data_IF_942497420231
#
_entry.id   IF_942497420231
#
_cell.length_a   1.000
_cell.length_b   1.000
_cell.length_c   1.000
_cell.angle_alpha   90.00
_cell.angle_beta   90.00
_cell.angle_gamma   90.00
#
_symmetry.space_group_name_H-M   'P 1'
#
loop_
_entity.id
_entity.type
_entity.pdbx_description
1 polymer ?
#
# COMPACT_ATOMS: atom_id res chain seq x y z
N UNK A 1 -5.24 3.32 25.35
CA UNK A 1 -5.05 4.08 24.44
C UNK A 1 -3.75 3.41 23.38
N UNK A 2 -4.46 3.67 22.32
CA UNK A 2 -3.65 2.91 20.82
C UNK A 2 -2.13 4.19 20.73
N UNK A 3 -1.46 3.51 19.81
CA UNK A 3 -0.66 4.47 19.30
C UNK A 3 -1.02 5.19 18.35
N UNK A 4 -0.84 6.79 18.16
CA UNK A 4 -1.11 7.85 17.25
C UNK A 4 -1.48 7.51 15.82
N UNK A 5 -2.48 7.78 15.50
CA UNK A 5 -2.53 7.19 13.63
C UNK A 5 -2.01 8.04 13.02
N UNK A 6 -1.06 7.39 12.00
CA UNK A 6 -0.17 7.79 11.33
C UNK A 6 -1.16 8.18 10.09
N UNK A 7 -0.21 9.57 9.74
CA UNK A 7 -0.77 9.79 8.57
C UNK A 7 -0.43 9.01 7.31
N UNK A 8 -1.24 9.11 5.81
CA UNK A 8 -1.06 9.06 4.84
C UNK A 8 -0.74 9.82 3.73
N UNK A 9 0.65 9.32 2.98
CA UNK A 9 1.76 10.35 2.12
C UNK A 9 1.42 9.75 0.72
N UNK A 10 0.73 10.44 -0.43
CA UNK A 10 0.85 9.21 -1.74
C UNK A 10 1.54 10.07 -2.09
N UNK A 11 2.69 8.81 -2.65
CA UNK A 11 3.62 9.04 -4.06
C UNK A 11 3.38 9.39 -5.36
N UNK A 12 3.84 10.39 -6.16
CA UNK A 12 3.09 10.30 -7.15
C UNK A 12 2.75 9.03 -8.04
N UNK A 13 3.71 8.01 -8.07
CA UNK A 13 3.46 6.94 -8.97
C UNK A 13 2.72 6.33 -8.17
N UNK A 14 2.42 6.06 -7.35
CA UNK A 14 0.79 5.70 -6.28
C UNK A 14 -0.26 6.68 -7.05
N UNK A 15 -0.41 7.75 -7.21
CA UNK A 15 -1.31 8.33 -7.82
C UNK A 15 -1.67 8.20 -9.21
N UNK A 16 -0.88 8.11 -10.45
CA UNK A 16 -0.94 7.57 -11.41
C UNK A 16 -1.16 5.74 -11.30
N UNK A 17 -0.81 4.88 -10.59
CA UNK A 17 -1.71 3.85 -10.36
C UNK A 17 -2.78 3.48 -10.10
N UNK A 18 -3.44 4.49 -9.03
CA UNK A 18 -4.55 4.50 -8.91
C UNK A 18 -5.68 5.31 -10.11
N UNK A 19 -4.75 6.15 -10.73
CA UNK A 19 -5.06 6.80 -11.84
C UNK A 19 -5.86 5.46 -13.09
N UNK A 20 -4.60 4.67 -12.70
CA UNK A 20 -4.75 3.84 -13.97
C UNK A 20 -5.91 2.97 -13.52
N UNK A 21 -6.18 2.40 -12.65
CA UNK A 21 -7.34 1.66 -11.67
C UNK A 21 -8.53 2.03 -11.79
N UNK A 22 -8.85 3.70 -11.61
CA UNK A 22 -9.69 4.38 -11.92
C UNK A 22 -10.57 3.89 -13.30
N UNK A 23 -9.61 4.24 -13.93
CA UNK A 23 -9.89 4.85 -15.55
C UNK A 23 -10.26 3.08 -16.15
N UNK A 24 -9.58 1.93 -15.75
CA UNK A 24 -9.28 0.39 -16.55
C UNK A 24 -10.19 -0.78 -15.72
N UNK A 25 -10.19 -0.53 -14.42
CA UNK A 25 -10.67 -1.29 -13.10
C UNK A 25 -11.53 -0.85 -11.93
N UNK A 26 -12.43 -0.31 -11.96
CA UNK A 26 -13.19 0.28 -10.73
C UNK A 26 -12.94 -0.43 -9.54
N UNK A 27 -12.84 -1.77 -9.52
CA UNK A 27 -13.32 -2.43 -8.37
C UNK A 27 -11.65 -2.87 -7.98
N UNK A 28 -10.82 -2.86 -8.80
CA UNK A 28 -9.32 -3.06 -8.22
C UNK A 28 -9.00 -1.20 -7.94
N UNK A 29 -9.63 -0.47 -8.43
CA UNK A 29 -8.91 0.82 -7.48
C UNK A 29 -9.96 0.79 -6.38
N UNK A 30 -10.83 0.40 -6.50
CA UNK A 30 -12.00 0.25 -5.05
C UNK A 30 -10.92 -0.47 -4.14
N UNK A 31 -10.66 -1.53 -4.42
CA UNK A 31 -9.55 -2.67 -3.11
C UNK A 31 -8.16 -1.99 -2.93
N UNK A 32 -7.84 -1.02 -3.55
CA UNK A 32 -6.45 0.14 -3.58
C UNK A 32 -7.01 0.42 -2.32
N UNK A 33 -7.67 1.39 -2.36
CA UNK A 33 -8.15 2.49 -1.46
C UNK A 33 -8.47 1.58 -0.17
N UNK A 34 -9.10 0.45 0.05
CA UNK A 34 -9.37 -0.33 1.34
C UNK A 34 -8.02 -0.83 1.75
N UNK A 35 -7.36 -1.17 0.87
CA UNK A 35 -6.21 -1.91 1.40
C UNK A 35 -5.09 -0.70 2.02
N UNK A 36 -5.36 0.85 1.18
CA UNK A 36 -5.07 2.20 1.79
C UNK A 36 -5.45 2.18 3.43
N UNK A 37 -6.42 1.74 3.91
CA UNK A 37 -6.82 2.00 5.37
C UNK A 37 -6.96 1.12 6.00
N UNK A 38 -6.87 -0.21 5.37
CA UNK A 38 -6.14 -1.33 6.02
C UNK A 38 -4.91 -0.90 6.34
N UNK A 39 -3.94 -0.57 5.68
CA UNK A 39 -2.68 -0.48 6.03
C UNK A 39 -2.11 0.69 7.38
N UNK A 40 -3.28 1.48 7.40
CA UNK A 40 -3.11 3.12 8.13
C UNK A 40 -3.55 1.97 9.61
N UNK A 41 -4.39 1.44 9.84
CA UNK A 41 -4.97 0.45 10.59
C UNK A 41 -3.89 -0.44 11.48
N UNK A 42 -3.43 -1.22 10.85
CA UNK A 42 -1.86 -2.29 10.98
C UNK A 42 -1.11 -2.66 10.14
N UNK A 43 -0.19 -1.53 9.61
CA UNK A 43 0.78 -1.48 9.00
C UNK A 43 1.31 -3.19 8.41
N UNK A 44 1.82 -3.91 9.43
CA UNK A 44 2.08 -5.27 9.38
C UNK A 44 1.36 -6.65 9.56
N UNK A 45 0.14 -6.49 9.54
CA UNK A 45 -1.02 -7.66 9.66
C UNK A 45 -1.99 -7.34 8.92
N UNK A 46 -3.19 -8.57 8.54
CA UNK A 46 -4.29 -8.19 7.89
C UNK A 46 -4.32 -8.40 6.45
N UNK A 47 -5.45 -8.17 5.58
CA UNK A 47 -6.06 -8.44 4.68
C UNK A 47 -4.69 -8.29 3.90
N UNK A 48 -4.21 -9.23 2.72
CA UNK A 48 -3.61 -8.79 1.35
C UNK A 48 -2.14 -9.51 1.75
N UNK A 49 -2.16 -10.40 2.74
CA UNK A 49 -0.70 -10.70 3.54
C UNK A 49 0.59 -10.04 3.27
N UNK A 50 0.86 -9.14 3.89
CA UNK A 50 1.52 -8.16 4.60
C UNK A 50 3.04 -8.56 4.62
N UNK A 51 3.61 -8.12 3.67
CA UNK A 51 5.43 -9.15 3.43
C UNK A 51 6.33 -7.78 3.71
N UNK A 52 7.38 -7.95 4.77
CA UNK A 52 8.54 -7.07 4.79
C UNK A 52 9.53 -7.34 3.15
N UNK A 53 9.65 -6.37 2.83
CA UNK A 53 10.88 -6.23 1.43
C UNK A 53 12.11 -5.95 1.61
N UNK A 54 12.60 -6.79 2.67
CA UNK A 54 13.88 -6.77 3.34
C UNK A 54 15.03 -6.45 2.46
N UNK A 55 14.94 -6.82 1.03
CA UNK A 55 16.00 -7.10 0.32
C UNK A 55 16.19 -5.20 -0.51
N UNK A 56 15.29 -4.71 -0.06
CA UNK A 56 14.68 -3.73 -0.64
C UNK A 56 15.14 -2.78 -0.11
N UNK A 57 14.81 -2.69 1.35
CA UNK A 57 15.42 -1.68 2.35
C UNK A 57 14.53 -2.12 3.70
N UNK A 58 14.76 -1.34 4.50
CA UNK A 58 13.96 -1.55 6.01
C UNK A 58 12.71 -1.29 5.97
N UNK A 59 12.20 -1.11 6.65
CA UNK A 59 10.38 -1.03 6.69
C UNK A 59 9.38 -0.54 5.76
N UNK A 60 10.14 -1.36 4.36
CA UNK A 60 9.51 -1.53 3.23
C UNK A 60 8.60 -2.81 2.99
N UNK A 61 7.70 -2.47 2.83
CA UNK A 61 5.89 -3.47 3.37
C UNK A 61 5.30 -3.59 1.79
N UNK A 62 4.85 -4.52 1.56
CA UNK A 62 3.71 -5.27 0.45
C UNK A 62 2.80 -5.65 1.02
N UNK A 63 1.47 -5.02 0.33
CA UNK A 63 0.28 -6.34 0.37
C UNK A 63 -0.19 -6.63 -1.40
N UNK A 64 -0.76 -7.67 -1.02
CA UNK A 64 -0.89 -8.54 -2.70
C UNK A 64 -2.88 -7.53 -2.61
N UNK A 65 -2.78 -7.32 -3.77
CA UNK A 65 -3.96 -6.45 -4.47
C UNK A 65 -4.59 -6.95 -5.71
N UNK A 66 -3.86 -7.77 -6.13
CA UNK A 66 -4.36 -8.93 -7.12
C UNK A 66 -3.26 -9.95 -7.61
N UNK A 67 -3.51 -10.99 -7.85
CA UNK A 67 -2.22 -11.88 -8.06
C UNK A 67 -0.95 -11.23 -8.74
N UNK A 68 -1.09 -10.20 -9.62
CA UNK A 68 -0.49 -9.75 -10.83
C UNK A 68 0.07 -8.14 -9.99
N UNK A 69 -0.56 -7.53 -8.99
CA UNK A 69 -0.53 -6.18 -8.00
C UNK A 69 0.24 -6.43 -7.16
N UNK A 70 0.86 -5.45 -6.56
CA UNK A 70 1.13 -5.61 -5.09
C UNK A 70 1.11 -3.90 -4.72
N UNK A 71 0.24 -3.95 -3.41
CA UNK A 71 0.18 -2.52 -3.04
C UNK A 71 1.44 -2.00 -2.00
N UNK A 72 2.43 -1.42 -2.61
CA UNK A 72 3.89 -1.09 -1.71
C UNK A 72 3.83 0.49 -0.92
N UNK A 73 4.16 0.15 0.11
CA UNK A 73 4.18 0.97 1.21
C UNK A 73 5.97 1.32 2.13
N UNK A 74 6.05 2.38 2.43
CA UNK A 74 7.16 2.99 3.70
C UNK A 74 6.17 3.04 4.46
N UNK A 75 6.72 2.30 5.94
CA UNK A 75 6.20 2.43 7.20
C UNK A 75 7.53 3.52 7.66
N UNK A 76 6.37 4.78 8.68
CA UNK A 76 7.27 5.46 9.27
C UNK A 76 6.74 5.66 10.80
N UNK A 77 7.25 6.20 11.76
CA UNK A 77 6.59 6.84 12.86
C UNK A 77 5.63 7.80 12.96
N UNK A 78 5.30 8.32 11.68
CA UNK A 78 4.15 8.93 12.13
C UNK A 78 3.22 9.07 10.71
N UNK A 79 3.90 8.28 9.83
CA UNK A 79 3.11 8.27 8.18
C UNK A 79 3.59 7.27 7.84
N UNK A 80 2.78 6.77 6.79
CA UNK A 80 3.18 5.87 5.92
C UNK A 80 3.22 6.23 4.40
N UNK A 81 4.08 6.38 3.52
CA UNK A 81 4.17 6.56 2.30
C UNK A 81 3.85 5.89 1.35
N UNK A 82 2.81 5.85 0.90
CA UNK A 82 2.41 4.71 -0.37
C UNK A 82 2.67 5.07 -1.08
N UNK A 83 3.71 4.00 -2.09
CA UNK A 83 4.65 4.14 -3.22
C UNK A 83 4.73 3.94 -4.33
N UNK A 84 3.24 3.17 -4.57
CA UNK A 84 2.52 2.27 -5.47
C UNK A 84 1.49 0.92 -5.46
N UNK A 85 0.93 0.74 -6.43
CA UNK A 85 -0.19 -0.26 -6.52
C UNK A 85 -0.31 -0.76 -7.42
N UNK A 86 0.61 -0.90 -8.22
CA UNK A 86 0.15 -1.72 -9.63
C UNK A 86 2.04 -2.39 -9.80
N UNK A 87 1.81 -3.59 -10.16
CA UNK A 87 2.88 -4.51 -10.19
C UNK A 87 3.90 -4.45 -8.81
N UNK A 88 4.23 -5.41 -8.85
CA UNK A 88 5.13 -5.66 -7.50
C UNK A 88 7.00 -5.71 -7.88
N UNK A 89 7.22 -6.12 -7.30
CA UNK A 89 8.84 -6.13 -7.18
C UNK A 89 8.98 -7.65 -7.24
N UNK A 90 9.87 -8.04 -8.12
CA UNK A 90 9.80 -9.32 -8.31
C UNK A 90 11.93 -9.93 -8.48
#
# INVERSE_FOLDING_TARGET
>A
MGEPARVAVFQPEFIEDLTFWVQTDRKTALRLLRLVDLVLRDPFAGLGKPEPLKYLGPNLWSRRLTEEHRLVYLVRDTRIDFLQGRYHYG
#
